data_IF_560787864755
#
_entry.id   IF_560787864755
#
_cell.length_a   1.000
_cell.length_b   1.000
_cell.length_c   1.000
_cell.angle_alpha   90.00
_cell.angle_beta   90.00
_cell.angle_gamma   90.00
#
_symmetry.space_group_name_H-M   'P 1'
#
loop_
_entity.id
_entity.type
_entity.pdbx_description
1 polymer ?
#
# COMPACT_ATOMS: atom_id res chain seq x y z
N UNK A 1 -19.29 -35.22 -34.40
CA UNK A 1 -18.62 -33.88 -35.27
C UNK A 1 -19.44 -33.10 -33.59
N UNK A 2 -17.52 -32.78 -32.94
CA UNK A 2 -17.92 -31.70 -31.49
C UNK A 2 -18.21 -30.43 -32.29
N UNK A 3 -19.21 -29.64 -32.30
CA UNK A 3 -19.26 -28.28 -32.04
C UNK A 3 -18.73 -27.91 -31.05
N UNK A 4 -17.44 -27.30 -31.28
CA UNK A 4 -16.93 -26.34 -30.23
C UNK A 4 -17.67 -25.24 -30.18
N UNK A 5 -18.82 -25.05 -29.37
CA UNK A 5 -19.80 -23.83 -28.98
C UNK A 5 -18.49 -23.50 -28.06
N UNK A 6 -17.44 -22.91 -28.50
CA UNK A 6 -16.46 -21.72 -27.59
C UNK A 6 -17.58 -20.11 -27.35
N UNK A 7 -18.60 -20.68 -26.43
CA UNK A 7 -19.69 -19.47 -26.19
C UNK A 7 -18.79 -18.61 -25.66
N UNK A 8 -19.08 -17.38 -27.01
CA UNK A 8 -18.04 -15.77 -26.65
C UNK A 8 -18.92 -15.26 -25.67
N UNK A 9 -18.10 -15.32 -24.22
CA UNK A 9 -18.79 -14.71 -23.25
C UNK A 9 -18.92 -13.10 -23.79
N UNK A 10 -20.59 -12.70 -23.56
CA UNK A 10 -20.66 -11.49 -23.80
C UNK A 10 -20.28 -10.57 -22.90
N UNK A 11 -19.41 -9.19 -23.70
CA UNK A 11 -18.91 -8.50 -22.83
C UNK A 11 -19.88 -7.68 -21.52
N UNK A 12 -19.44 -7.42 -20.77
CA UNK A 12 -19.96 -6.43 -19.58
C UNK A 12 -20.02 -5.06 -18.97
N UNK A 13 -18.54 -4.94 -19.18
CA UNK A 13 -18.38 -3.44 -19.68
C UNK A 13 -19.32 -2.61 -20.02
N UNK A 14 -19.73 -3.00 -21.19
CA UNK A 14 -20.45 -1.98 -22.11
C UNK A 14 -22.01 -1.75 -21.22
N UNK A 15 -22.55 -2.53 -19.97
CA UNK A 15 -23.12 -1.64 -19.34
C UNK A 15 -22.82 -1.11 -18.08
N UNK A 16 -22.10 -0.64 -18.34
CA UNK A 16 -21.76 0.47 -17.04
C UNK A 16 -21.41 -0.12 -15.73
N UNK A 17 -21.03 -1.03 -15.27
CA UNK A 17 -21.00 -1.76 -13.78
C UNK A 17 -20.15 -1.00 -13.02
N UNK A 18 -19.41 -0.62 -13.27
CA UNK A 18 -18.75 0.56 -12.37
C UNK A 18 -19.05 1.91 -12.13
N UNK A 19 -19.26 1.90 -10.77
CA UNK A 19 -20.20 3.48 -10.92
C UNK A 19 -18.90 3.98 -10.30
N UNK A 20 -19.34 5.59 -10.12
CA UNK A 20 -18.30 6.43 -9.44
C UNK A 20 -16.80 6.53 -10.26
N UNK A 21 -17.01 6.72 -11.23
CA UNK A 21 -15.87 6.88 -12.02
C UNK A 21 -14.92 5.83 -11.87
N UNK A 22 -15.29 4.77 -11.45
CA UNK A 22 -14.84 3.43 -11.85
C UNK A 22 -14.21 2.88 -13.02
N UNK A 23 -12.72 2.21 -13.15
CA UNK A 23 -12.61 1.63 -14.63
C UNK A 23 -12.76 0.76 -14.50
N UNK A 24 -13.88 0.19 -15.56
CA UNK A 24 -14.13 -1.33 -16.31
C UNK A 24 -13.16 -2.13 -16.85
N UNK A 25 -12.88 -2.99 -16.65
CA UNK A 25 -11.90 -4.09 -17.30
C UNK A 25 -12.58 -5.59 -17.47
N UNK A 26 -12.90 -5.57 -18.90
CA UNK A 26 -13.11 -7.25 -19.31
C UNK A 26 -12.29 -8.43 -18.50
N UNK A 27 -12.99 -9.26 -17.56
CA UNK A 27 -12.66 -10.45 -17.09
C UNK A 27 -12.93 -11.62 -18.04
N UNK A 28 -12.42 -13.13 -18.04
CA UNK A 28 -12.84 -14.01 -18.82
C UNK A 28 -13.78 -14.73 -18.45
N UNK A 29 -15.27 -14.25 -17.35
CA UNK A 29 -16.40 -14.44 -17.39
C UNK A 29 -17.36 -13.17 -16.63
N UNK A 30 -16.47 -12.04 -15.77
CA UNK A 30 -16.81 -11.28 -15.52
C UNK A 30 -16.43 -9.84 -15.74
N UNK A 31 -17.14 -8.57 -15.03
CA UNK A 31 -16.13 -7.24 -14.89
C UNK A 31 -15.65 -7.07 -13.76
N UNK A 32 -14.51 -6.44 -13.71
CA UNK A 32 -13.71 -6.45 -13.00
C UNK A 32 -13.59 -4.60 -12.76
N UNK A 33 -13.98 -3.82 -11.75
CA UNK A 33 -14.02 -2.72 -11.52
C UNK A 33 -13.02 -2.00 -10.84
N UNK A 34 -11.93 -1.48 -11.30
CA UNK A 34 -10.62 -0.81 -10.35
C UNK A 34 -11.36 0.70 -9.46
N UNK A 35 -11.39 0.72 -8.45
CA UNK A 35 -12.26 1.83 -7.70
C UNK A 35 -11.24 2.52 -7.22
N UNK A 36 -9.79 2.18 -7.14
CA UNK A 36 -8.66 2.41 -6.68
C UNK A 36 -8.04 3.92 -6.90
N UNK A 37 -8.75 4.78 -7.49
CA UNK A 37 -8.91 6.52 -8.42
C UNK A 37 -9.72 6.84 -7.86
N UNK A 38 -10.60 6.38 -7.11
CA UNK A 38 -12.06 6.82 -6.54
C UNK A 38 -12.27 7.05 -5.06
N UNK A 39 -13.30 7.87 -4.78
CA UNK A 39 -13.20 7.77 -3.16
C UNK A 39 -14.22 6.49 -3.11
N UNK A 40 -14.16 5.35 -3.80
CA UNK A 40 -15.40 4.90 -3.46
C UNK A 40 -14.29 3.16 -3.83
N UNK A 41 -15.16 1.77 -2.96
CA UNK A 41 -14.95 0.77 -2.86
C UNK A 41 -15.93 -0.25 -2.73
N UNK A 42 -15.70 -1.67 -3.23
CA UNK A 42 -16.58 -2.32 -3.45
C UNK A 42 -16.60 -3.19 -4.66
N UNK A 43 -17.34 -4.06 -5.18
CA UNK A 43 -17.04 -4.57 -6.58
C UNK A 43 -17.50 -4.27 -7.89
N UNK A 44 -18.41 -3.28 -7.01
CA UNK A 44 -18.68 -2.11 -8.45
C UNK A 44 -19.04 -0.16 -8.17
N UNK A 45 -17.42 -0.49 -6.88
CA UNK A 45 -16.98 0.90 -6.52
C UNK A 45 -18.70 1.91 -5.86
N UNK A 46 -19.65 0.96 -5.43
CA UNK A 46 -20.32 2.16 -5.07
C UNK A 46 -20.66 1.98 -3.62
N UNK A 47 -19.89 1.76 -2.77
CA UNK A 47 -19.43 1.99 -1.17
C UNK A 47 -18.41 3.07 -1.20
N UNK A 48 -18.86 4.04 -0.44
CA UNK A 48 -17.73 5.40 0.23
C UNK A 48 -16.51 4.52 0.57
N UNK A 49 -15.24 4.81 0.03
CA UNK A 49 -14.05 4.11 1.03
C UNK A 49 -13.29 4.86 2.29
N UNK A 50 -13.63 3.67 3.16
CA UNK A 50 -12.79 4.44 4.58
C UNK A 50 -11.77 5.23 4.85
N UNK A 51 -11.79 6.84 5.11
CA UNK A 51 -11.01 7.35 5.47
C UNK A 51 -10.22 7.24 6.47
N UNK A 52 -8.48 7.38 6.89
CA UNK A 52 -8.34 7.48 7.93
C UNK A 52 -7.20 9.16 8.15
N UNK A 53 -7.58 10.27 8.87
CA UNK A 53 -7.29 11.23 9.49
C UNK A 53 -5.83 11.04 10.10
N UNK A 54 -4.73 11.81 9.32
CA UNK A 54 -3.36 11.78 10.50
C UNK A 54 -3.56 13.25 10.98
N UNK A 55 -2.58 13.01 12.21
CA UNK A 55 -2.74 14.83 12.84
C UNK A 55 -1.61 14.86 12.85
N UNK A 56 -0.59 13.91 12.44
CA UNK A 56 1.22 13.68 12.91
C UNK A 56 1.52 12.95 14.65
N UNK A 57 0.08 12.67 15.21
CA UNK A 57 0.52 11.80 16.49
C UNK A 57 -0.31 10.83 16.20
N UNK A 58 -1.15 10.62 15.05
CA UNK A 58 -1.96 9.69 15.24
C UNK A 58 -0.96 8.30 13.77
N UNK A 59 -1.22 6.92 14.09
CA UNK A 59 -0.72 5.75 13.56
C UNK A 59 -1.50 4.48 13.87
N UNK A 60 -1.77 3.95 12.06
CA UNK A 60 -2.01 2.47 12.42
C UNK A 60 -1.06 1.47 12.07
N UNK A 61 -1.04 0.27 12.80
CA UNK A 61 0.13 -0.70 12.74
C UNK A 61 -1.19 -2.17 12.48
N UNK A 62 -0.43 -3.14 11.12
CA UNK A 62 -0.53 -3.76 10.84
C UNK A 62 0.11 -5.09 11.13
N UNK A 63 -0.09 -6.11 12.46
CA UNK A 63 0.95 -6.85 13.10
C UNK A 63 0.64 -7.98 12.04
N UNK A 64 1.92 -8.71 11.78
CA UNK A 64 1.82 -9.84 11.53
C UNK A 64 1.87 -10.92 12.65
N UNK A 65 1.29 -12.67 12.86
CA UNK A 65 1.95 -13.26 13.94
C UNK A 65 3.11 -13.84 13.61
N UNK A 66 3.69 -14.29 12.21
CA UNK A 66 5.04 -14.06 11.98
C UNK A 66 5.58 -13.65 11.03
N UNK A 67 7.01 -13.80 11.06
CA UNK A 67 7.83 -12.79 9.92
C UNK A 67 7.44 -13.65 8.62
N UNK A 68 6.89 -12.54 7.68
CA UNK A 68 6.72 -12.67 6.18
C UNK A 68 7.87 -12.65 5.67
N UNK A 69 7.80 -13.67 4.34
CA UNK A 69 8.71 -13.88 3.37
C UNK A 69 8.02 -13.89 1.76
N UNK A 70 8.47 -12.46 1.26
CA UNK A 70 7.57 -12.28 0.00
C UNK A 70 8.56 -12.54 -1.19
N UNK A 71 8.49 -12.75 -2.63
CA UNK A 71 9.01 -12.00 -3.62
C UNK A 71 8.39 -11.35 -4.61
N UNK A 72 7.19 -11.00 -3.60
CA UNK A 72 6.22 -10.17 -4.93
C UNK A 72 5.61 -9.32 -3.92
N UNK A 73 5.66 -7.88 -4.32
CA UNK A 73 4.61 -7.16 -3.01
C UNK A 73 3.49 -5.71 -4.02
N UNK A 74 2.41 -6.09 -3.53
CA UNK A 74 1.44 -4.98 -4.26
C UNK A 74 1.25 -4.21 -3.29
N UNK A 75 1.59 -3.17 -3.31
CA UNK A 75 0.90 -2.05 -2.76
C UNK A 75 0.10 -0.99 -3.34
N UNK A 76 -1.30 -0.30 -3.03
CA UNK A 76 -1.94 0.47 -3.33
C UNK A 76 -2.30 1.67 -2.11
N UNK A 77 -1.88 2.96 -2.39
CA UNK A 77 -2.09 3.77 -1.37
C UNK A 77 -2.70 5.21 -1.86
N UNK A 78 -3.92 5.52 -1.46
CA UNK A 78 -3.93 6.93 -1.65
C UNK A 78 -3.96 7.98 -0.33
N UNK A 79 -3.45 9.13 -0.78
CA UNK A 79 -3.55 10.17 -0.08
C UNK A 79 -4.00 11.71 -0.34
N UNK A 80 -3.63 12.39 0.97
CA UNK A 80 -3.99 13.72 0.25
C UNK A 80 -2.97 14.39 1.59
N UNK A 81 -2.62 15.52 1.04
CA UNK A 81 -1.51 16.40 2.44
C UNK A 81 -1.15 18.04 1.57
N UNK A 82 -1.33 18.84 2.89
CA UNK A 82 -0.75 20.10 2.03
C UNK A 82 0.82 19.76 3.32
N UNK A 83 1.52 18.90 3.98
CA UNK A 83 2.52 18.60 4.01
C UNK A 83 3.86 18.43 3.24
N UNK A 84 4.50 18.98 2.73
CA UNK A 84 5.77 18.92 2.07
C UNK A 84 6.69 17.22 2.46
N UNK A 85 6.75 16.99 4.06
CA UNK A 85 7.27 16.03 4.23
C UNK A 85 6.19 15.40 5.15
N UNK A 86 6.68 13.52 5.11
CA UNK A 86 5.36 13.14 5.66
C UNK A 86 5.35 11.42 5.33
N UNK A 87 5.65 10.87 6.44
CA UNK A 87 6.01 9.13 6.60
C UNK A 87 4.25 8.36 5.93
N UNK A 88 4.67 7.86 5.02
CA UNK A 88 3.00 7.47 4.38
C UNK A 88 3.17 5.73 5.32
N UNK A 89 3.61 5.05 4.63
CA UNK A 89 4.42 3.61 5.20
C UNK A 89 5.55 3.29 5.53
N UNK A 90 5.81 2.38 6.80
CA UNK A 90 7.65 2.19 6.81
C UNK A 90 7.08 0.32 6.92
N UNK A 91 7.50 -0.52 6.85
CA UNK A 91 7.75 -2.05 6.80
C UNK A 91 9.17 -1.94 8.26
N UNK A 92 8.86 -2.95 9.27
CA UNK A 92 9.84 -3.43 9.80
C UNK A 92 9.71 -5.14 10.26
N UNK A 93 11.19 -5.51 10.28
CA UNK A 93 11.61 -6.88 10.79
C UNK A 93 11.90 -7.05 11.95
N UNK A 94 12.22 -7.99 12.51
CA UNK A 94 12.75 -9.04 13.63
C UNK A 94 14.06 -8.97 13.58
N UNK A 95 14.80 -9.54 12.68
CA UNK A 95 15.97 -10.38 12.37
C UNK A 95 17.06 -9.42 11.25
N UNK A 96 16.11 -9.31 10.45
CA UNK A 96 16.61 -8.79 8.87
C UNK A 96 16.44 -7.59 9.04
N UNK A 97 17.11 -6.56 8.10
CA UNK A 97 17.22 -5.17 7.58
C UNK A 97 16.42 -4.94 6.27
N UNK A 98 15.77 -6.10 5.92
CA UNK A 98 14.66 -5.39 4.75
C UNK A 98 13.18 -4.38 5.40
N UNK A 99 13.41 -3.94 4.41
CA UNK A 99 12.84 -2.65 4.83
C UNK A 99 11.72 -1.91 3.29
N UNK A 100 10.72 -1.36 3.43
CA UNK A 100 10.22 -0.53 2.52
C UNK A 100 9.67 0.45 3.04
N UNK A 101 9.83 1.60 2.49
CA UNK A 101 9.12 2.89 2.92
C UNK A 101 8.96 3.44 1.94
N UNK A 102 7.47 4.21 2.17
CA UNK A 102 7.11 5.51 1.13
C UNK A 102 6.80 6.26 1.80
N UNK A 103 7.34 7.72 1.51
CA UNK A 103 7.09 9.44 1.98
C UNK A 103 6.65 10.18 0.81
N UNK A 104 5.97 11.14 1.47
CA UNK A 104 5.79 12.26 0.75
C UNK A 104 7.68 13.03 1.03
N UNK A 105 8.34 13.35 0.39
CA UNK A 105 9.51 13.96 0.39
C UNK A 105 9.40 15.16 -0.36
N UNK A 106 9.85 16.47 0.04
CA UNK A 106 9.52 17.51 -1.13
C UNK A 106 8.35 17.63 -2.09
N UNK A 107 7.51 17.50 -1.76
CA UNK A 107 6.42 17.29 -2.56
C UNK A 107 6.14 16.35 -3.44
N UNK A 108 6.89 15.20 -3.58
CA UNK A 108 7.60 14.11 -4.42
C UNK A 108 7.09 12.99 -3.82
N UNK A 109 6.70 11.80 -4.28
CA UNK A 109 6.79 10.35 -3.81
C UNK A 109 8.44 10.03 -3.14
N UNK A 110 8.83 9.40 -2.46
CA UNK A 110 9.78 7.99 -2.64
C UNK A 110 9.58 7.36 -2.22
N UNK A 111 9.92 6.16 -2.45
CA UNK A 111 10.11 5.00 -2.54
C UNK A 111 11.66 4.47 -1.81
N UNK A 112 11.92 4.19 -0.74
CA UNK A 112 12.78 3.48 -0.73
C UNK A 112 12.95 2.33 -0.35
N UNK A 113 13.48 1.08 -0.67
CA UNK A 113 13.33 -0.25 -0.66
C UNK A 113 14.69 -0.65 -0.42
N UNK A 114 15.19 -1.71 0.61
CA UNK A 114 16.27 -2.85 1.05
C UNK A 114 15.27 -4.00 1.24
N UNK A 115 16.22 -5.19 0.54
CA UNK A 115 15.64 -6.53 0.44
C UNK A 115 17.14 -7.25 1.03
N UNK A 116 17.07 -8.83 1.28
CA UNK A 116 18.26 -9.47 1.45
C UNK A 116 18.83 -8.70 2.16
N UNK A 117 18.92 -8.06 3.57
CA UNK A 117 19.58 -8.11 4.22
C UNK A 117 19.44 -8.96 5.61
N UNK A 118 20.07 -10.20 5.58
CA UNK A 118 20.23 -11.18 6.54
C UNK A 118 19.91 -10.92 7.82
N UNK A 119 21.12 -9.99 8.16
CA UNK A 119 21.60 -9.16 10.07
C UNK A 119 20.86 -8.17 9.85
N UNK A 120 20.08 -7.73 11.25
CA UNK A 120 19.53 -6.10 11.20
C UNK A 120 20.60 -5.30 11.59
N UNK A 121 21.97 -5.91 12.05
CA UNK A 121 22.98 -5.11 12.54
C UNK A 121 23.77 -5.11 11.07
N UNK A 122 23.60 -5.10 10.46
CA UNK A 122 23.98 -4.73 9.02
C UNK A 122 23.54 -3.85 8.21
N UNK A 123 21.80 -3.38 9.20
CA UNK A 123 21.14 -2.38 7.85
C UNK A 123 21.87 -1.24 7.45
N UNK A 124 22.78 -0.79 8.27
CA UNK A 124 23.54 0.91 7.99
C UNK A 124 24.39 0.78 6.82
N UNK A 125 25.13 -1.05 6.50
CA UNK A 125 26.22 -0.76 5.47
C UNK A 125 25.44 -0.73 4.34
N UNK A 126 24.20 -1.27 4.06
CA UNK A 126 23.59 -1.65 3.00
C UNK A 126 22.42 -0.20 2.33
N UNK A 127 22.51 0.24 1.11
CA UNK A 127 22.09 1.24 0.85
C UNK A 127 20.83 0.74 0.37
N UNK A 128 19.64 1.57 -0.04
CA UNK A 128 18.06 1.61 -0.36
C UNK A 128 18.37 1.93 -1.63
N UNK A 129 17.47 1.32 -2.44
CA UNK A 129 17.08 1.53 -4.07
C UNK A 129 15.75 2.55 -3.71
N UNK A 130 15.97 3.51 -4.65
CA UNK A 130 15.37 4.54 -3.92
C UNK A 130 14.57 5.09 -5.52
N UNK A 131 13.61 5.29 -5.84
CA UNK A 131 12.33 5.92 -6.85
C UNK A 131 11.70 6.93 -6.42
N UNK A 132 11.59 8.33 -7.30
CA UNK A 132 10.93 8.99 -7.06
C UNK A 132 9.93 9.27 -8.23
N UNK A 133 8.70 9.58 -8.28
CA UNK A 133 7.71 10.36 -8.83
C UNK A 133 7.00 11.26 -8.46
N UNK A 134 6.09 11.66 -9.27
CA UNK A 134 5.26 13.39 -9.06
C UNK A 134 6.16 14.36 -8.48
N UNK A 135 5.35 15.20 -8.64
CA UNK A 135 6.05 16.52 -7.79
C UNK A 135 4.89 17.42 -7.57
N UNK A 136 4.58 18.40 -6.72
CA UNK A 136 4.04 19.59 -6.06
C UNK A 136 2.44 18.37 -5.32
N UNK A 137 2.55 17.28 -4.61
CA UNK A 137 2.20 16.64 -4.36
C UNK A 137 1.19 16.91 -3.04
N UNK A 138 1.72 18.03 -2.10
CA UNK A 138 1.36 18.79 -1.12
C UNK A 138 0.44 19.91 -0.96
N UNK A 139 -0.53 19.40 -2.71
CA UNK A 139 -1.40 20.46 -3.21
C UNK A 139 -2.95 19.98 -2.11
N UNK A 140 -2.59 19.34 -1.46
CA UNK A 140 -4.46 18.67 -0.85
C UNK A 140 -5.15 18.11 -1.70
N UNK A 141 -4.72 17.60 -2.61
CA UNK A 141 -5.64 16.84 -3.44
C UNK A 141 -5.66 15.01 -3.46
N UNK A 142 -6.55 14.25 -3.79
CA UNK A 142 -6.40 12.76 -3.75
C UNK A 142 -5.23 12.62 -4.63
N UNK A 143 -4.43 11.94 -4.13
CA UNK A 143 -3.08 10.70 -5.35
C UNK A 143 -3.29 9.88 -4.73
N UNK A 144 -3.14 9.07 -5.71
CA UNK A 144 -2.63 7.18 -5.94
C UNK A 144 -1.58 6.79 -6.02
N UNK A 145 -1.17 5.91 -5.24
CA UNK A 145 0.30 5.20 -5.56
C UNK A 145 -0.17 3.68 -5.60
N UNK A 146 0.84 3.32 -6.56
CA UNK A 146 1.26 2.18 -6.87
C UNK A 146 2.37 1.60 -7.15
N UNK A 147 2.74 1.04 -6.11
CA UNK A 147 3.92 -0.15 -6.23
C UNK A 147 3.79 -1.48 -6.53
N UNK A 148 4.42 -1.92 -7.41
CA UNK A 148 4.39 -3.33 -7.34
C UNK A 148 6.33 -4.10 -7.65
N UNK A 149 6.18 -4.93 -6.79
CA UNK A 149 7.88 -5.90 -7.08
C UNK A 149 7.57 -6.96 -7.73
N UNK A 150 7.83 -7.52 -8.49
CA UNK A 150 8.04 -9.01 -8.97
C UNK A 150 9.80 -9.57 -9.04
N UNK A 151 10.06 -9.93 -7.70
CA UNK A 151 11.63 -10.20 -7.72
C UNK A 151 12.38 -9.22 -7.60
N UNK A 152 13.48 -8.82 -8.53
CA UNK A 152 14.27 -7.56 -9.04
C UNK A 152 13.49 -6.77 -9.47
N UNK A 153 12.67 -6.89 -10.40
CA UNK A 153 11.26 -5.73 -10.90
C UNK A 153 10.70 -5.05 -9.91
N UNK A 154 11.01 -3.90 -10.47
CA UNK A 154 10.13 -2.82 -9.48
C UNK A 154 9.22 -2.09 -10.43
N UNK A 155 8.29 -1.64 -10.12
CA UNK A 155 7.19 -0.60 -10.85
C UNK A 155 6.58 0.46 -9.97
N UNK A 156 7.22 1.69 -9.87
CA UNK A 156 6.41 3.07 -9.16
C UNK A 156 5.31 3.67 -9.89
N UNK A 157 4.18 3.64 -9.48
CA UNK A 157 3.04 4.59 -10.64
C UNK A 157 2.68 5.66 -9.33
N UNK A 158 2.35 6.58 -9.90
CA UNK A 158 1.04 8.09 -9.38
C UNK A 158 0.60 8.22 -10.75
N UNK A 159 -1.23 7.93 -10.12
CA UNK A 159 -2.16 8.22 -10.31
C UNK A 159 -2.35 7.11 -11.65
N UNK A 160 -2.76 7.63 -13.20
CA UNK A 160 -2.65 7.05 -14.28
C UNK A 160 -1.00 7.42 -14.93
N UNK A 161 -0.26 7.91 -14.75
CA UNK A 161 0.75 8.42 -15.49
C UNK A 161 1.77 7.09 -15.54
N UNK A 162 2.73 7.40 -16.65
CA UNK A 162 3.71 6.09 -16.80
C UNK A 162 4.29 6.11 -15.65
N UNK A 163 4.62 4.87 -15.46
CA UNK A 163 5.07 4.03 -14.14
C UNK A 163 6.61 4.22 -14.32
N UNK A 164 7.80 4.40 -13.66
CA UNK A 164 8.58 4.54 -13.17
C UNK A 164 9.44 3.18 -12.99
N UNK A 165 10.31 2.57 -13.71
CA UNK A 165 10.87 0.91 -13.12
C UNK A 165 12.41 1.41 -13.20
N UNK A 166 12.39 -0.04 -12.17
CA UNK A 166 14.38 -0.18 -12.19
C UNK A 166 14.55 -1.44 -11.56
N UNK A 167 15.62 -1.88 -11.64
CA UNK A 167 15.60 -3.09 -10.93
C UNK A 167 16.79 -3.02 -9.82
N UNK A 168 16.26 -4.16 -8.62
CA UNK A 168 17.17 -4.18 -7.54
C UNK A 168 18.62 -5.18 -7.87
N UNK A 169 19.32 -5.06 -7.53
CA UNK A 169 20.78 -5.21 -7.60
C UNK A 169 20.87 -7.12 -6.76
N UNK A 170 21.43 -8.12 -7.22
CA UNK A 170 21.06 -9.47 -7.23
C UNK A 170 20.37 -10.47 -7.75
N UNK A 171 20.79 -11.81 -7.02
CA UNK A 171 19.97 -12.89 -8.23
C UNK A 171 18.76 -13.39 -7.61
N UNK A 172 18.49 -13.03 -5.87
CA UNK A 172 17.18 -13.12 -5.09
C UNK A 172 16.89 -12.41 -4.35
N UNK A 173 15.70 -11.82 -4.54
CA UNK A 173 15.53 -10.44 -3.74
C UNK A 173 14.48 -10.91 -3.50
N UNK A 174 13.93 -11.60 -1.93
CA UNK A 174 13.32 -12.09 -1.09
C UNK A 174 13.31 -10.72 -0.02
N UNK A 175 11.78 -10.60 0.43
CA UNK A 175 11.57 -9.50 0.86
C UNK A 175 11.32 -9.87 2.80
N UNK A 176 11.77 -9.69 3.82
CA UNK A 176 11.08 -10.15 5.00
C UNK A 176 10.30 -9.22 5.66
N UNK A 177 9.52 -8.44 6.45
CA UNK A 177 8.43 -8.02 7.03
C UNK A 177 7.79 -8.30 8.52
N UNK A 178 7.45 -7.94 9.56
CA UNK A 178 6.30 -8.35 10.40
C UNK A 178 5.44 -7.18 10.63
N UNK A 179 5.73 -6.20 10.57
CA UNK A 179 4.82 -4.89 10.83
C UNK A 179 5.06 -4.15 9.97
N UNK A 180 3.55 -3.21 9.40
CA UNK A 180 3.86 -2.06 8.45
C UNK A 180 3.15 -1.11 9.31
N UNK A 181 3.59 0.06 9.53
CA UNK A 181 3.56 1.18 10.43
C UNK A 181 2.55 2.33 9.09
N UNK A 182 1.41 2.73 9.61
CA UNK A 182 0.67 3.48 8.27
C UNK A 182 0.89 5.07 9.51
N UNK A 183 1.26 6.17 8.37
CA UNK A 183 0.68 7.37 8.66
C UNK A 183 1.62 8.23 10.11
N UNK A 184 2.98 7.07 10.55
CA UNK A 184 3.74 7.51 11.60
C UNK A 184 4.47 6.07 12.64
N UNK A 185 5.12 6.58 13.18
CA UNK A 185 5.97 5.61 14.07
C UNK A 185 5.34 5.61 15.46
N UNK A 186 5.07 4.53 16.34
CA UNK A 186 4.79 5.06 17.24
C UNK A 186 5.65 4.41 18.46
N UNK A 187 6.59 5.39 19.05
CA UNK A 187 7.66 5.56 20.21
C UNK A 187 6.72 5.28 21.55
N UNK A 188 7.01 4.37 22.28
CA UNK A 188 6.48 4.04 23.11
C UNK A 188 7.40 4.38 24.45
N UNK A 189 8.83 4.89 24.13
CA UNK A 189 9.68 4.79 24.85
C UNK A 189 10.85 6.33 24.06
N UNK A 190 10.40 7.49 24.64
CA UNK A 190 11.75 8.33 24.23
C UNK A 190 13.24 7.68 24.51
N UNK A 191 13.61 7.79 23.49
CA UNK A 191 15.24 7.21 23.02
C UNK A 191 14.92 5.77 22.57
N UNK A 192 14.84 5.51 20.63
CA UNK A 192 15.95 5.02 20.06
C UNK A 192 15.46 5.59 18.56
N UNK A 193 16.16 6.13 18.24
CA UNK A 193 15.99 6.61 16.80
C UNK A 193 16.00 5.70 16.13
N UNK A 194 14.45 5.19 15.36
CA UNK A 194 14.17 4.70 14.41
C UNK A 194 14.24 5.62 13.36
N UNK A 195 15.11 6.97 12.49
CA UNK A 195 15.62 7.51 12.17
C UNK A 195 14.74 7.48 10.92
N UNK A 196 13.96 7.40 10.55
CA UNK A 196 13.01 7.67 9.67
C UNK A 196 13.34 9.54 9.28
N UNK A 197 13.75 10.12 8.78
CA UNK A 197 13.82 11.92 8.42
C UNK A 197 13.21 12.05 7.88
N UNK A 198 12.10 11.39 8.09
CA UNK A 198 10.50 12.07 7.63
C UNK A 198 9.63 11.90 9.10
N UNK A 199 9.49 13.05 8.84
CA UNK A 199 8.46 12.84 10.21
C UNK A 199 6.69 12.31 9.87
N UNK A 200 6.33 12.35 10.83
CA UNK A 200 4.87 11.61 10.84
C UNK A 200 3.64 12.73 10.30
N UNK A 201 3.52 11.28 9.33
CA UNK A 201 1.98 12.36 8.54
C UNK A 201 1.46 13.07 9.12
N UNK A 202 0.63 13.80 8.12
CA UNK A 202 -0.40 14.90 8.45
C UNK A 202 -1.37 14.59 6.75
N UNK A 203 -2.41 14.64 7.42
CA UNK A 203 -3.23 14.31 6.08
C UNK A 203 -4.18 13.43 6.24
N UNK A 204 -4.63 12.93 5.11
CA UNK A 204 -5.77 11.45 4.80
C UNK A 204 -5.00 10.81 3.94
N UNK A 205 -5.38 9.18 4.64
CA UNK A 205 -4.79 8.20 4.06
C UNK A 205 -6.47 7.13 3.29
N UNK A 206 -6.94 6.70 2.16
CA UNK A 206 -7.51 5.42 1.69
C UNK A 206 -6.82 4.40 0.96
N UNK A 207 -8.00 3.58 1.11
CA UNK A 207 -7.49 2.36 0.19
C UNK A 207 -6.12 1.99 0.05
N UNK A 208 -5.59 1.82 1.38
CA UNK A 208 -4.31 1.30 1.51
C UNK A 208 -4.77 -0.33 1.39
N UNK A 209 -4.05 -0.75 0.20
CA UNK A 209 -3.93 -2.16 0.05
C UNK A 209 -2.51 -3.04 0.03
N UNK A 210 -2.36 -3.89 0.70
CA UNK A 210 -1.30 -4.38 0.35
C UNK A 210 -1.16 -6.14 0.41
N UNK A 211 -0.52 -6.15 -0.75
CA UNK A 211 -0.74 -8.19 -1.20
C UNK A 211 -2.38 -7.80 -1.37
N UNK A 212 -3.08 -7.42 -1.78
CA UNK A 212 -4.39 -7.19 -2.31
C UNK A 212 -5.20 -7.49 -0.73
N UNK A 213 -4.58 -7.20 -0.08
CA UNK A 213 -5.79 -7.14 1.74
C UNK A 213 -5.83 -5.38 1.74
N UNK A 214 -7.06 -5.20 2.14
CA UNK A 214 -8.10 -3.60 2.34
C UNK A 214 -7.71 -3.97 3.43
N UNK A 215 -6.56 -3.16 4.02
CA UNK A 215 -6.34 -2.58 5.72
C UNK A 215 -7.11 -2.21 6.27
N UNK A 216 -7.59 -1.03 5.98
CA UNK A 216 -8.29 0.38 6.22
C UNK A 216 -9.75 -0.05 6.26
N UNK A 217 -9.92 -1.30 5.24
CA UNK A 217 -11.91 -1.22 5.04
C UNK A 217 -11.58 -2.26 6.16
N UNK A 218 -11.04 -3.67 6.28
CA UNK A 218 -10.71 -4.38 7.59
C UNK A 218 -10.84 -3.89 8.90
N UNK A 219 -10.02 -2.26 9.18
CA UNK A 219 -9.96 -1.57 10.73
C UNK A 219 -11.15 -1.00 10.38
N UNK A 220 -12.02 -0.61 9.74
CA UNK A 220 -13.38 -0.12 9.82
C UNK A 220 -14.38 -1.01 9.72
N UNK A 221 -14.30 -2.27 9.31
CA UNK A 221 -15.77 -3.29 10.12
C UNK A 221 -15.58 -4.00 11.25
N UNK A 222 -14.08 -3.78 11.29
CA UNK A 222 -14.29 -4.05 12.95
C UNK A 222 -14.37 -2.88 14.17
N UNK A 223 -14.24 -1.82 13.55
CA UNK A 223 -14.70 -0.66 14.45
C UNK A 223 -16.16 -0.61 14.53
N UNK A 224 -16.86 0.35 15.48
CA UNK A 224 -17.78 0.87 15.83
C UNK A 224 -17.93 1.98 15.18
N UNK A 225 -17.16 3.38 15.12
CA UNK A 225 -17.40 4.49 14.42
C UNK A 225 -17.72 4.51 13.32
N UNK A 226 -18.14 5.48 12.72
CA UNK A 226 -18.70 5.58 11.04
C UNK A 226 -17.17 6.72 10.75
N UNK A 227 -16.70 7.59 11.15
CA UNK A 227 -15.18 8.12 11.04
C UNK A 227 -13.87 7.65 11.70
N UNK A 228 -13.24 7.24 10.81
CA UNK A 228 -12.19 5.92 11.53
C UNK A 228 -10.95 7.45 11.84
N UNK A 229 -10.65 8.24 12.83
CA UNK A 229 -9.72 8.70 13.61
C UNK A 229 -8.17 7.56 13.86
N UNK A 230 -7.57 7.72 13.08
CA UNK A 230 -5.89 7.19 13.31
C UNK A 230 -5.57 6.90 14.84
N UNK A 231 -6.19 8.03 15.61
CA UNK A 231 -5.54 7.59 17.09
C UNK A 231 -5.42 6.11 17.12
N UNK A 232 -4.12 6.12 17.22
CA UNK A 232 -3.68 4.47 18.03
C UNK A 232 -4.29 3.10 17.66
N UNK A 233 -4.41 2.61 16.37
CA UNK A 233 -5.17 1.76 15.57
C UNK A 233 -4.06 0.88 15.42
N UNK A 234 -4.02 -0.65 16.13
CA UNK A 234 -3.50 -1.96 16.22
C UNK A 234 -4.86 -2.77 15.74
N UNK A 235 -4.71 -3.00 14.15
CA UNK A 235 -5.21 -4.58 13.54
C UNK A 235 -4.96 -5.55 14.98
N UNK A 236 -6.00 -6.15 15.36
CA UNK A 236 -5.98 -7.86 16.08
C UNK A 236 -4.63 -7.76 14.56
N UNK A 237 -3.56 -8.81 15.72
CA UNK A 237 -2.77 -9.82 14.93
C UNK A 237 -3.13 -10.78 13.97
N UNK A 238 -3.00 -10.17 12.79
CA UNK A 238 -2.99 -11.21 11.41
C UNK A 238 -2.09 -12.19 11.37
N UNK A 239 -3.50 -13.07 10.86
CA UNK A 239 -2.26 -14.51 10.83
C UNK A 239 -1.77 -14.43 9.30
N UNK A 240 -1.18 -15.20 9.54
CA UNK A 240 0.27 -15.55 8.18
C UNK A 240 -0.67 -15.91 7.27
N UNK A 241 -1.24 -17.18 7.68
CA UNK A 241 -1.76 -17.87 6.55
C UNK A 241 -3.70 -17.06 6.50
N UNK A 242 -4.02 -16.33 5.65
CA UNK A 242 -4.80 -15.50 5.11
C UNK A 242 -5.84 -16.61 4.10
N UNK A 243 -6.57 -17.33 4.96
CA UNK A 243 -7.69 -18.24 3.77
C UNK A 243 -7.67 -16.95 2.92
N UNK A 244 -6.95 -17.81 1.56
CA UNK A 244 -7.96 -17.41 0.15
C UNK A 244 -9.21 -17.77 0.45
N UNK A 245 -10.46 -16.99 0.08
CA UNK A 245 -11.97 -17.43 0.15
C UNK A 245 -11.83 -18.55 -1.11
N UNK A 246 -12.15 -18.98 -1.19
CA UNK A 246 -12.82 -19.78 -2.49
C UNK A 246 -14.08 -19.25 -2.74
#
# INVERSE_FOLDING_TARGET
SIRTLCHTQPQQCPSQPCLNGGTCTEGWNRFVCDCTNTTFTGPTCGKEAATLSFNGSAHMTVRMDKEMVTQTEDIILRFRTSKPLGLLLISSTVETGDRIELAVAAGRIRLALRVDVKEKRKEDREKDTILLVGQNLNDNEWHTIRFSRRGANLKLQLNNQMAVRAELEGKYATMQWRTLHIGGLHHAEEEISMSTTVPNFVGEIQQFYFNNIPYIELARALSTEQSISAKQRRLPRIPSKIPLGT
#
